data_IF_020193659846
#
_entry.id   IF_020193659846
#
_cell.length_a   1.000
_cell.length_b   1.000
_cell.length_c   1.000
_cell.angle_alpha   90.00
_cell.angle_beta   90.00
_cell.angle_gamma   90.00
#
_symmetry.space_group_name_H-M   'P 1'
#
loop_
_entity.id
_entity.type
_entity.pdbx_description
1 polymer ?
#
# COMPACT_ATOMS: atom_id res chain seq x y z
N UNK A 1 3.46 16.29 -0.13
CA UNK A 1 2.84 16.57 -1.60
C UNK A 1 1.00 16.27 -1.40
N UNK A 2 0.48 16.47 -0.41
CA UNK A 2 -0.82 16.39 -0.13
C UNK A 2 -1.13 17.59 0.74
N UNK A 3 -2.08 19.07 0.60
CA UNK A 3 -2.08 19.57 1.82
C UNK A 3 -2.94 19.13 2.80
N UNK A 4 -2.87 19.44 4.06
CA UNK A 4 -3.64 18.21 5.12
C UNK A 4 -5.02 18.83 5.30
N UNK A 5 -5.67 19.89 4.47
CA UNK A 5 -6.99 20.79 4.71
C UNK A 5 -7.77 20.32 3.52
N UNK A 6 -7.40 19.52 2.63
CA UNK A 6 -8.49 19.13 1.83
C UNK A 6 -9.61 18.52 2.17
N UNK A 7 -10.59 19.03 2.51
CA UNK A 7 -11.92 18.34 2.64
C UNK A 7 -12.08 17.29 2.07
N UNK A 8 -12.02 17.35 0.59
CA UNK A 8 -12.59 16.02 -0.45
C UNK A 8 -11.35 15.07 -0.48
N UNK A 9 -9.90 15.10 -0.25
CA UNK A 9 -9.53 14.46 0.55
C UNK A 9 -9.05 13.64 1.43
N UNK A 10 -9.99 13.92 2.53
CA UNK A 10 -10.08 13.69 4.18
C UNK A 10 -11.42 12.52 3.53
N UNK A 11 -12.60 13.00 3.39
CA UNK A 11 -13.66 12.34 2.87
C UNK A 11 -13.60 10.82 2.49
N UNK A 12 -12.49 11.18 1.54
CA UNK A 12 -12.40 9.95 0.10
C UNK A 12 -11.09 9.22 1.82
N UNK A 13 -10.32 9.37 1.88
CA UNK A 13 -9.56 8.93 3.22
C UNK A 13 -10.48 8.13 4.04
N UNK A 14 -11.71 9.11 4.87
CA UNK A 14 -12.50 8.33 5.72
C UNK A 14 -13.21 7.20 5.14
N UNK A 15 -13.52 7.37 3.91
CA UNK A 15 -14.43 6.36 2.94
C UNK A 15 -13.20 5.10 3.51
N UNK A 16 -12.30 4.98 2.95
CA UNK A 16 -10.93 3.88 2.62
C UNK A 16 -10.93 3.33 4.31
N UNK A 17 -10.92 4.06 4.87
CA UNK A 17 -10.41 3.63 6.61
C UNK A 17 -11.91 2.80 6.72
N UNK A 18 -13.06 3.64 6.70
CA UNK A 18 -14.43 2.99 7.29
C UNK A 18 -14.37 1.39 6.26
N UNK A 19 -13.98 1.50 4.89
CA UNK A 19 -13.84 0.01 4.43
C UNK A 19 -13.42 -0.45 5.11
N UNK A 20 -12.15 -0.78 5.41
CA UNK A 20 -10.44 -1.29 6.30
C UNK A 20 -11.69 -1.88 7.51
N UNK A 21 -12.10 -0.99 8.14
CA UNK A 21 -12.92 -1.32 9.70
C UNK A 21 -14.02 -2.44 9.64
N UNK A 22 -15.03 -2.35 8.38
CA UNK A 22 -15.81 -3.24 7.67
C UNK A 22 -14.97 -4.75 7.91
N UNK A 23 -14.13 -4.42 6.61
CA UNK A 23 -13.31 -6.17 6.38
C UNK A 23 -13.00 -6.17 7.55
N UNK A 24 -12.05 -5.52 8.82
CA UNK A 24 -11.41 -6.36 9.83
C UNK A 24 -12.35 -7.23 10.54
N UNK A 25 -13.19 -6.27 10.82
CA UNK A 25 -14.90 -7.18 11.45
C UNK A 25 -14.96 -8.12 10.91
N UNK A 26 -15.31 -8.59 9.56
CA UNK A 26 -15.99 -9.28 8.48
C UNK A 26 -14.72 -10.51 9.04
N UNK A 27 -13.37 -10.62 8.38
CA UNK A 27 -12.67 -11.78 9.17
C UNK A 27 -12.18 -12.00 10.58
N UNK A 28 -12.76 -10.90 11.48
CA UNK A 28 -12.67 -11.57 12.92
C UNK A 28 -14.15 -12.05 12.73
N UNK A 29 -15.59 -12.01 12.04
CA UNK A 29 -16.44 -12.92 12.48
C UNK A 29 -16.33 -14.29 11.57
N UNK A 30 -15.63 -14.29 10.54
CA UNK A 30 -14.81 -15.53 10.07
C UNK A 30 -14.28 -16.29 10.51
N UNK A 31 -13.34 -15.49 11.27
CA UNK A 31 -12.27 -16.63 12.42
C UNK A 31 -13.57 -17.02 13.44
N UNK A 32 -13.91 -16.30 13.89
CA UNK A 32 -14.84 -16.55 15.02
C UNK A 32 -15.74 -18.40 14.77
N UNK A 33 -16.01 -17.81 13.34
CA UNK A 33 -17.29 -19.13 13.12
C UNK A 33 -15.99 -20.09 12.30
N UNK A 34 -15.01 -20.23 12.96
CA UNK A 34 -14.19 -21.31 12.62
C UNK A 34 -13.64 -21.73 14.24
N UNK A 35 -14.41 -21.53 15.30
CA UNK A 35 -13.29 -21.37 17.03
C UNK A 35 -12.72 -20.92 16.90
N UNK A 36 -12.22 -19.61 16.68
CA UNK A 36 -11.09 -19.00 16.95
C UNK A 36 -11.48 -17.58 18.05
N UNK A 37 -11.31 -17.91 18.86
CA UNK A 37 -11.37 -17.01 19.86
C UNK A 37 -10.30 -15.93 20.01
N UNK A 38 -11.12 -14.36 19.02
CA UNK A 38 -10.57 -13.12 18.57
C UNK A 38 -11.72 -12.40 18.80
N UNK A 39 -11.28 -10.97 19.77
CA UNK A 39 -12.41 -9.80 19.28
C UNK A 39 -11.76 -8.76 18.24
N UNK A 40 -12.78 -7.76 18.04
CA UNK A 40 -12.45 -6.61 16.97
C UNK A 40 -11.63 -5.41 17.71
N UNK A 41 -11.38 -5.42 18.98
CA UNK A 41 -10.72 -4.73 19.84
C UNK A 41 -9.80 -5.18 20.38
N UNK A 42 -9.46 -6.25 20.16
CA UNK A 42 -7.64 -7.15 19.91
C UNK A 42 -7.13 -6.71 19.11
N UNK A 43 -7.82 -6.79 17.32
CA UNK A 43 -7.07 -6.10 16.37
C UNK A 43 -6.94 -4.47 16.34
N UNK A 44 -7.99 -3.62 17.31
CA UNK A 44 -7.89 -2.44 17.56
C UNK A 44 -6.41 -1.89 18.08
N UNK A 45 -5.89 -2.79 19.65
CA UNK A 45 -4.60 -2.55 20.29
C UNK A 45 -3.61 -2.28 19.56
N UNK A 46 -3.61 -3.23 18.07
CA UNK A 46 -2.09 -3.92 17.01
C UNK A 46 -2.68 -2.81 16.28
N UNK A 47 -3.43 -1.93 16.22
CA UNK A 47 -3.35 -0.79 15.09
C UNK A 47 -2.89 0.82 15.56
N UNK A 48 -2.42 0.62 17.26
CA UNK A 48 -2.45 1.88 17.68
C UNK A 48 -2.74 3.32 17.11
N UNK A 49 -4.29 3.10 16.78
CA UNK A 49 -5.06 4.16 16.24
C UNK A 49 -4.50 4.39 14.74
N UNK A 50 -4.16 3.65 14.24
CA UNK A 50 -3.76 3.94 12.76
C UNK A 50 -4.83 3.16 12.13
N UNK A 51 -4.66 3.05 10.75
CA UNK A 51 -5.63 2.15 9.66
C UNK A 51 -5.31 0.79 10.07
N UNK A 52 -6.35 -0.23 10.47
CA UNK A 52 -6.54 -1.01 10.22
C UNK A 52 -6.28 -2.23 9.20
N UNK A 53 -6.39 -2.66 9.49
CA UNK A 53 -6.17 -4.24 8.44
C UNK A 53 -5.53 -5.48 8.80
N UNK A 54 -5.65 -6.56 7.36
CA UNK A 54 -5.15 -7.88 8.07
C UNK A 54 -3.78 -8.06 8.40
N UNK A 55 -2.91 -7.37 8.44
CA UNK A 55 -1.40 -7.34 9.27
C UNK A 55 -1.95 -7.08 10.66
N UNK A 56 -2.72 -6.23 11.27
CA UNK A 56 -3.21 -6.08 12.63
C UNK A 56 -4.08 -7.63 13.24
N UNK A 57 -4.74 -7.99 12.47
CA UNK A 57 -5.52 -9.84 12.58
C UNK A 57 -4.53 -10.30 13.17
N UNK A 58 -3.30 -10.14 11.75
CA UNK A 58 -2.66 -11.45 12.14
C UNK A 58 -1.71 -11.61 13.29
N UNK A 59 -1.18 -10.03 13.79
CA UNK A 59 -0.58 -10.01 14.72
C UNK A 59 -1.48 -10.13 16.14
N UNK A 60 -2.87 -9.87 16.25
CA UNK A 60 -3.15 -10.17 16.97
C UNK A 60 -3.46 -11.30 17.70
N UNK A 61 -3.61 -11.99 16.14
CA UNK A 61 -4.21 -13.62 16.27
C UNK A 61 -2.29 -14.40 17.34
N UNK A 62 -1.29 -13.72 16.20
CA UNK A 62 -0.23 -14.01 17.28
C UNK A 62 0.09 -13.73 18.76
N UNK A 63 -0.06 -12.15 19.20
CA UNK A 63 -0.19 -12.28 20.65
C UNK A 63 -1.36 -12.88 21.34
N UNK A 64 -2.20 -12.99 20.66
CA UNK A 64 -2.94 -14.47 21.24
C UNK A 64 -2.76 -15.81 21.78
N UNK A 65 -1.16 -15.98 20.92
CA UNK A 65 -0.83 -17.21 20.62
C UNK A 65 -1.45 -18.18 19.95
N UNK A 66 -2.61 -17.60 19.52
CA UNK A 66 -3.74 -18.56 18.17
C UNK A 66 -2.45 -18.99 16.90
N UNK A 67 -1.68 -18.45 16.77
CA UNK A 67 -0.95 -18.61 15.97
C UNK A 67 1.10 -18.41 16.09
N UNK A 68 1.65 -19.18 15.85
CA UNK A 68 3.34 -18.57 16.36
C UNK A 68 4.27 -17.47 15.81
N UNK A 69 3.57 -17.00 14.51
CA UNK A 69 3.59 -15.84 14.31
C UNK A 69 2.40 -15.23 12.84
N UNK A 70 2.71 -13.58 13.08
CA UNK A 70 2.09 -13.10 11.71
C UNK A 70 2.03 -13.90 10.61
N UNK A 71 2.84 -14.66 10.09
CA UNK A 71 3.01 -15.21 8.69
C UNK A 71 2.33 -16.16 8.89
N UNK A 72 2.13 -17.66 9.62
CA UNK A 72 1.08 -18.42 9.84
C UNK A 72 0.00 -17.81 10.10
N UNK A 73 -0.76 -16.45 10.61
CA UNK A 73 -2.06 -16.57 10.06
C UNK A 73 -2.25 -16.40 9.10
N UNK A 74 -1.45 -15.53 8.04
CA UNK A 74 -1.47 -15.63 6.68
C UNK A 74 -1.36 -17.10 5.81
N UNK A 75 -0.64 -18.10 6.53
CA UNK A 75 -0.49 -19.11 5.51
C UNK A 75 -2.29 -20.11 5.86
N UNK A 76 -2.74 -19.69 7.30
CA UNK A 76 -3.75 -20.52 7.74
C UNK A 76 -4.76 -19.83 7.55
N UNK A 77 -5.02 -18.60 7.75
CA UNK A 77 -6.76 -17.93 7.88
C UNK A 77 -6.84 -16.70 6.73
N UNK A 78 -5.75 -15.85 6.76
CA UNK A 78 -5.94 -14.25 6.09
C UNK A 78 -5.30 -14.18 4.79
N UNK A 79 -4.60 -15.24 4.71
CA UNK A 79 -4.20 -14.97 3.00
C UNK A 79 -4.87 -15.00 1.63
N UNK A 80 -5.07 -14.67 0.27
CA UNK A 80 -6.14 -14.91 -0.67
C UNK A 80 -6.25 -15.94 -0.90
N UNK A 81 -7.95 -16.63 -0.74
CA UNK A 81 -8.44 -17.80 -1.08
C UNK A 81 -8.28 -18.57 0.16
N UNK A 82 -7.64 -17.89 1.82
CA UNK A 82 -8.16 -18.84 2.89
C UNK A 82 -9.40 -18.11 3.31
N UNK A 83 -10.00 -18.98 4.48
CA UNK A 83 -11.38 -19.11 4.88
C UNK A 83 -11.63 -17.93 5.65
N UNK A 84 -10.79 -16.80 6.09
CA UNK A 84 -10.98 -15.67 6.73
C UNK A 84 -10.58 -14.45 5.69
N UNK A 85 -10.31 -14.77 4.37
CA UNK A 85 -10.22 -14.28 3.83
C UNK A 85 -11.21 -12.95 3.08
N UNK A 86 -11.30 -11.82 3.69
CA UNK A 86 -12.32 -10.65 2.82
C UNK A 86 -11.75 -9.87 2.08
N UNK A 87 -12.45 -9.48 0.57
CA UNK A 87 -11.99 -9.15 -0.29
C UNK A 87 -11.90 -7.57 -0.16
N UNK A 88 -11.05 -7.35 -0.62
CA UNK A 88 -10.81 -5.66 -0.78
C UNK A 88 -12.00 -4.83 -1.50
N UNK A 89 -12.65 -3.91 -1.63
CA UNK A 89 -13.37 -3.23 -2.30
C UNK A 89 -12.12 -1.52 -2.87
N UNK A 90 -11.48 -1.63 -3.65
CA UNK A 90 -10.75 -0.95 -4.19
C UNK A 90 -11.42 0.56 -4.80
N UNK A 91 -10.92 1.69 -5.10
CA UNK A 91 -11.57 2.85 -6.11
C UNK A 91 -10.70 2.77 -6.89
N UNK A 92 -11.39 2.89 -7.68
CA UNK A 92 -11.06 3.26 -9.27
C UNK A 92 -10.09 4.15 -9.46
N UNK A 93 -8.86 3.62 -9.84
CA UNK A 93 -7.74 4.41 -10.46
C UNK A 93 -7.92 6.24 -10.62
N UNK A 94 -8.59 6.68 -11.55
CA UNK A 94 -9.28 7.55 -12.16
C UNK A 94 -9.74 8.56 -10.90
N UNK A 95 -10.88 8.03 -10.03
CA UNK A 95 -10.89 8.74 -8.88
C UNK A 95 -10.34 9.03 -7.91
N UNK A 96 -8.90 8.40 -7.91
CA UNK A 96 -7.98 8.45 -6.83
C UNK A 96 -7.30 9.38 -7.31
N UNK A 97 -6.86 9.26 -8.69
CA UNK A 97 -5.97 10.58 -9.10
C UNK A 97 -6.71 11.93 -9.43
N UNK A 98 -8.11 11.94 -9.83
CA UNK A 98 -8.57 13.24 -9.69
C UNK A 98 -8.92 13.72 -8.13
N UNK A 99 -8.96 12.73 -6.98
CA UNK A 99 -9.45 13.13 -5.71
C UNK A 99 -7.43 13.92 -5.30
N UNK A 100 -6.43 13.58 -5.98
CA UNK A 100 -5.24 13.65 -5.44
C UNK A 100 -4.78 15.40 -5.80
N UNK A 101 -5.16 14.52 -7.36
CA UNK A 101 -4.59 16.73 -8.27
C UNK A 101 -5.90 17.77 -8.41
N UNK A 102 -7.33 17.09 -7.74
CA UNK A 102 -7.70 18.11 -7.20
C UNK A 102 -7.43 18.93 -5.54
N UNK A 103 -6.28 18.13 -4.95
CA UNK A 103 -5.76 18.27 -3.91
C UNK A 103 -4.35 19.09 -3.99
N UNK A 104 -4.29 19.30 -5.26
CA UNK A 104 -2.73 19.82 -5.81
C UNK A 104 -1.66 18.87 -5.53
N UNK A 105 -2.54 17.69 -5.38
CA UNK A 105 -0.90 16.58 -5.31
C UNK A 105 -0.15 15.79 -6.33
N UNK A 106 0.19 15.03 -6.65
CA UNK A 106 0.79 14.35 -7.42
C UNK A 106 0.60 12.62 -7.23
N UNK A 107 0.41 11.37 -8.30
CA UNK A 107 0.40 10.30 -7.85
C UNK A 107 1.41 9.56 -8.41
N UNK A 108 2.07 8.72 -7.82
CA UNK A 108 3.08 7.76 -7.81
C UNK A 108 2.33 6.62 -7.81
N UNK A 109 2.87 5.72 -8.57
CA UNK A 109 2.24 4.10 -8.17
C UNK A 109 3.46 3.57 -7.83
N UNK A 110 3.21 2.41 -6.78
CA UNK A 110 4.05 2.04 -6.12
C UNK A 110 4.17 0.41 -6.36
N UNK A 111 5.57 0.34 -6.17
CA UNK A 111 5.96 -1.14 -6.19
C UNK A 111 5.27 -2.05 -7.13
N UNK A 112 5.32 -1.69 -8.12
CA UNK A 112 4.28 -2.51 -9.48
C UNK A 112 5.24 -4.15 -9.59
N UNK A 113 6.32 -4.20 -9.46
CA UNK A 113 6.59 -5.47 -9.63
C UNK A 113 6.24 -5.94 -10.95
N UNK A 114 6.21 -6.62 -11.86
CA UNK A 114 6.06 -7.22 -13.15
C UNK A 114 4.74 -7.13 -13.86
N UNK A 115 3.96 -5.95 -12.61
CA UNK A 115 2.70 -5.65 -13.39
C UNK A 115 3.08 -4.44 -14.43
N UNK A 116 4.14 -3.84 -13.87
CA UNK A 116 4.81 -2.49 -14.81
C UNK A 116 4.88 -2.69 -16.60
N UNK A 117 3.63 -3.12 -16.82
CA UNK A 117 4.01 -3.46 -18.24
C UNK A 117 3.68 -1.88 -19.04
N UNK A 118 4.48 -1.77 -20.74
CA UNK A 118 3.82 -0.39 -21.22
C UNK A 118 3.04 -0.26 -21.39
N UNK A 119 1.63 -1.07 -21.76
CA UNK A 119 0.22 -1.01 -22.11
C UNK A 119 -0.37 -0.59 -20.55
N UNK A 120 0.12 -1.37 -19.33
CA UNK A 120 -0.40 -0.90 -18.16
C UNK A 120 -0.06 0.68 -17.43
N UNK A 121 1.00 0.88 -17.53
CA UNK A 121 1.48 2.51 -17.54
C UNK A 121 1.04 3.46 -18.70
N UNK A 122 0.78 3.26 -19.83
CA UNK A 122 -0.12 3.96 -21.07
C UNK A 122 -1.53 4.32 -20.28
N UNK A 123 -1.83 3.62 -20.13
CA UNK A 123 -3.73 3.72 -19.42
C UNK A 123 -3.68 3.83 -17.93
N UNK A 124 -2.44 3.81 -17.07
CA UNK A 124 -2.64 4.62 -16.20
C UNK A 124 -2.18 6.43 -16.09
N UNK A 125 -1.05 6.55 -16.96
CA UNK A 125 -0.72 8.00 -17.86
C UNK A 125 -2.13 8.34 -18.36
N UNK A 126 -3.24 7.97 -18.83
CA UNK A 126 -4.25 7.95 -19.58
C UNK A 126 -5.31 8.28 -18.23
N UNK A 127 -4.94 8.02 -17.21
CA UNK A 127 -6.21 8.25 -16.00
C UNK A 127 -5.49 8.91 -15.12
N UNK A 128 -4.50 9.82 -15.24
CA UNK A 128 -3.97 10.81 -14.49
C UNK A 128 -2.75 10.30 -13.34
N UNK A 129 -2.05 9.44 -13.79
CA UNK A 129 -0.34 9.07 -13.75
C UNK A 129 0.71 10.17 -13.64
N UNK A 130 1.27 10.47 -12.50
CA UNK A 130 2.45 11.20 -13.04
C UNK A 130 3.65 10.66 -12.38
N UNK A 131 3.53 9.70 -11.82
CA UNK A 131 4.95 9.30 -11.32
C UNK A 131 5.22 7.23 -11.17
N UNK A 132 6.12 6.98 -11.14
CA UNK A 132 5.96 5.19 -11.14
C UNK A 132 7.40 5.43 -10.34
N UNK A 133 7.07 4.26 -8.73
CA UNK A 133 7.95 4.12 -8.51
C UNK A 133 9.04 2.51 -8.69
N UNK A 134 10.37 3.04 -9.42
CA UNK A 134 12.00 2.26 -10.26
C UNK A 134 12.81 2.04 -9.09
N UNK A 135 12.64 2.47 -7.95
CA UNK A 135 13.33 2.18 -6.90
C UNK A 135 12.75 1.45 -5.66
N UNK A 136 12.73 0.04 -5.53
CA UNK A 136 11.93 -0.33 -4.56
C UNK A 136 13.06 -1.57 -4.09
N UNK A 137 13.24 -1.96 -2.47
CA UNK A 137 13.84 -2.91 -2.20
C UNK A 137 13.12 -4.66 -2.93
N UNK A 138 11.95 -4.43 -3.12
CA UNK A 138 11.76 -6.34 -4.25
C UNK A 138 12.20 -5.99 -5.46
N UNK A 139 12.44 -5.14 -6.19
CA UNK A 139 12.68 -4.66 -7.47
C UNK A 139 14.12 -5.22 -7.89
N UNK A 140 14.18 -6.38 -8.77
CA UNK A 140 15.69 -6.93 -8.74
C UNK A 140 16.62 -5.84 -9.98
N UNK A 141 17.47 -5.82 -10.71
CA UNK A 141 18.04 -4.79 -11.04
C UNK A 141 17.50 -4.92 -12.69
N UNK A 142 17.03 -5.96 -13.43
CA UNK A 142 15.93 -5.83 -14.65
C UNK A 142 14.82 -5.13 -14.34
N UNK A 143 14.42 -5.68 -13.85
CA UNK A 143 12.96 -5.42 -13.22
C UNK A 143 13.24 -3.18 -13.08
N UNK A 144 14.24 -2.98 -12.62
CA UNK A 144 13.91 -1.79 -12.18
C UNK A 144 14.96 -1.00 -13.30
N UNK A 145 15.67 -1.44 -14.31
CA UNK A 145 15.84 -0.42 -15.52
C UNK A 145 15.00 -1.04 -16.11
N UNK A 146 13.71 -1.96 -16.46
CA UNK A 146 12.37 -1.49 -17.42
C UNK A 146 11.80 -0.59 -17.14
N UNK A 147 11.29 -0.53 -15.46
CA UNK A 147 10.60 0.43 -15.11
C UNK A 147 10.99 1.58 -15.03
N UNK A 148 12.58 1.65 -15.33
CA UNK A 148 13.10 3.31 -15.72
C UNK A 148 12.81 3.66 -16.69
N UNK A 149 13.27 2.73 -17.97
CA UNK A 149 13.46 3.16 -19.07
C UNK A 149 11.75 3.43 -19.60
N UNK A 150 10.47 2.47 -19.62
CA UNK A 150 9.00 3.00 -19.46
C UNK A 150 8.75 3.92 -18.78
N UNK A 151 9.00 4.41 -17.68
CA UNK A 151 8.96 5.98 -17.20
C UNK A 151 9.23 7.27 -18.22
N UNK A 152 11.00 6.91 -18.47
CA UNK A 152 11.71 8.01 -19.38
C UNK A 152 11.05 7.89 -20.72
N UNK A 153 10.54 6.94 -21.38
CA UNK A 153 10.09 6.96 -22.26
C UNK A 153 8.48 7.63 -22.62
N UNK A 154 7.60 7.46 -21.59
CA UNK A 154 6.35 7.97 -21.13
C UNK A 154 6.19 8.96 -20.63
N UNK A 155 7.49 9.47 -20.40
CA UNK A 155 7.06 11.16 -19.61
C UNK A 155 6.63 11.12 -18.49
N UNK A 156 6.31 9.86 -17.57
CA UNK A 156 6.37 9.67 -16.10
C UNK A 156 7.35 10.17 -15.61
N UNK A 157 7.34 10.86 -14.02
CA UNK A 157 8.20 11.03 -13.26
C UNK A 157 8.82 9.76 -12.39
N UNK A 158 10.02 9.96 -11.56
CA UNK A 158 10.57 8.35 -10.81
C UNK A 158 10.19 8.75 -9.25
N UNK A 159 10.20 7.81 -9.01
CA UNK A 159 10.24 7.82 -7.20
C UNK A 159 11.18 6.73 -7.15
N UNK A 160 11.30 6.66 -5.49
CA UNK A 160 11.94 5.45 -4.90
C UNK A 160 11.51 5.42 -3.34
N UNK A 161 11.78 4.35 -3.05
CA UNK A 161 11.36 4.38 -1.28
C UNK A 161 11.73 2.71 -0.76
N UNK A 162 12.11 2.42 0.32
CA UNK A 162 12.30 1.56 1.07
C UNK A 162 11.39 0.81 1.92
N UNK A 163 10.09 1.48 1.63
CA UNK A 163 8.92 0.73 2.26
C UNK A 163 8.85 -0.22 3.41
N UNK A 164 9.96 0.82 4.42
CA UNK A 164 10.44 0.27 5.61
C UNK A 164 9.04 0.32 6.66
N UNK A 165 8.56 -0.50 7.43
CA UNK A 165 7.71 -1.07 8.71
C UNK A 165 8.00 -1.20 9.77
N UNK A 166 9.38 -0.89 9.89
CA UNK A 166 9.57 -1.62 11.59
C UNK A 166 11.25 -1.90 11.09
N UNK A 167 12.01 -2.24 12.09
CA UNK A 167 13.11 -3.14 12.02
C UNK A 167 12.45 -4.77 11.76
N UNK A 168 12.95 -5.46 11.14
CA UNK A 168 12.30 -6.39 10.29
C UNK A 168 12.47 -7.52 11.44
N UNK A 169 11.05 -8.46 11.48
CA UNK A 169 11.23 -9.51 12.56
C UNK A 169 11.73 -10.64 11.82
N UNK A 170 12.08 -11.99 12.27
CA UNK A 170 12.78 -12.91 11.18
C UNK A 170 11.63 -13.25 10.27
N UNK A 171 11.91 -12.95 9.08
CA UNK A 171 10.81 -13.56 7.58
C UNK A 171 10.15 -12.18 7.02
N UNK A 172 10.66 -10.94 7.46
CA UNK A 172 9.39 -9.87 7.32
C UNK A 172 10.46 -9.27 5.50
N UNK A 173 10.41 -8.71 4.77
CA UNK A 173 10.38 -8.77 3.34
C UNK A 173 10.80 -6.85 3.05
N UNK A 174 10.65 -6.57 4.63
CA UNK A 174 10.64 -4.64 3.68
C UNK A 174 12.11 -4.27 3.77
N UNK A 175 12.18 -2.84 2.95
CA UNK A 175 13.89 -2.56 2.91
C UNK A 175 13.98 -1.80 4.33
N UNK A 176 15.37 -1.62 4.48
CA UNK A 176 15.72 -0.60 6.02
C UNK A 176 15.40 0.28 5.16
N UNK A 177 15.81 1.23 6.65
CA UNK A 177 15.05 2.88 6.31
C UNK A 177 16.82 3.32 5.75
N UNK A 178 16.51 4.30 4.36
CA UNK A 178 17.58 4.66 3.48
C UNK A 178 18.34 3.41 2.85
N UNK A 179 17.62 1.93 2.59
CA UNK A 179 18.29 1.04 1.69
C UNK A 179 18.13 1.44 -0.05
N UNK A 180 17.42 2.40 -0.34
CA UNK A 180 17.02 3.02 -1.36
C UNK A 180 17.67 4.15 -1.85
N UNK A 181 18.60 4.63 -2.35
CA UNK A 181 19.36 5.89 -3.19
C UNK A 181 18.68 6.12 -4.09
N UNK A 182 18.38 7.41 -3.82
CA UNK A 182 16.86 8.00 -4.66
C UNK A 182 17.53 9.61 -4.69
N UNK A 183 18.21 9.87 -5.71
CA UNK A 183 18.56 11.47 -6.22
C UNK A 183 17.69 12.62 -6.13
N UNK A 184 18.36 13.32 -5.22
CA UNK A 184 17.59 14.84 -5.02
C UNK A 184 16.74 15.27 -5.70
N UNK A 185 17.30 15.06 -7.24
CA UNK A 185 16.72 15.58 -8.55
C UNK A 185 15.27 15.11 -8.61
N UNK A 186 14.97 13.89 -8.59
CA UNK A 186 13.50 13.36 -8.26
C UNK A 186 12.44 14.18 -7.39
N UNK A 187 13.52 14.69 -6.78
CA UNK A 187 12.20 15.51 -5.72
C UNK A 187 11.67 16.80 -6.11
N UNK A 188 13.43 17.38 -6.83
CA UNK A 188 13.07 18.80 -7.46
C UNK A 188 11.97 18.98 -8.99
N UNK A 189 12.22 17.23 -9.43
CA UNK A 189 11.32 17.12 -10.76
C UNK A 189 9.61 17.14 -10.12
N UNK A 190 9.30 16.47 -9.39
CA UNK A 190 8.19 16.04 -8.51
C UNK A 190 7.70 17.74 -7.83
N UNK A 191 8.57 18.67 -7.25
CA UNK A 191 8.44 19.75 -6.70
C UNK A 191 7.76 20.96 -8.08
N UNK A 192 8.60 21.13 -9.00
CA UNK A 192 8.20 21.79 -10.40
C UNK A 192 7.00 21.35 -11.04
N UNK A 193 6.51 19.71 -11.38
CA UNK A 193 5.58 19.45 -11.93
C UNK A 193 4.21 19.57 -11.06
N UNK A 194 4.62 20.12 -9.51
CA UNK A 194 3.10 20.13 -8.61
C UNK A 194 3.01 21.74 -8.58
N UNK A 195 4.29 22.67 -9.43
CA UNK A 195 3.77 24.01 -9.38
C UNK A 195 3.18 24.54 -10.41
N UNK A 196 3.05 23.24 -11.55
CA UNK A 196 2.50 23.93 -13.30
C UNK A 196 0.95 23.66 -13.05
#
# INVERSE_FOLDING_TARGET
FLPPDSTALDDFLQRCRADRVRRAREMVLRLQSLGVELSFDDVLEESRGGAVGRPHVARALARQGRVADAGKAFDRWLGRGRPAFVDKTLPEFREVAEVVHAARGLVSIAHLKERGTRSFLERLKGEGLDAVETRHPSHDPDLRARLTDLALALGLLRTGGSDWHGDPGPGESHGSLGSQNVPAEWLDRLEEQRAS
#
